data_IF_083282008154
#
_entry.id   IF_083282008154
#
_cell.length_a   1.000
_cell.length_b   1.000
_cell.length_c   1.000
_cell.angle_alpha   90.00
_cell.angle_beta   90.00
_cell.angle_gamma   90.00
#
_symmetry.space_group_name_H-M   'P 1'
#
loop_
_entity.id
_entity.type
_entity.pdbx_description
1 polymer ?
#
# COMPACT_ATOMS: atom_id res chain seq x y z
N UNK A 1 -1.09 -21.52 6.98
CA UNK A 1 -1.55 -20.19 7.56
C UNK A 1 -3.30 -20.83 7.00
N UNK A 2 -3.98 -19.92 8.53
CA UNK A 2 -5.07 -20.22 8.30
C UNK A 2 -5.66 -18.96 8.14
N UNK A 3 -6.95 -18.56 6.98
CA UNK A 3 -7.59 -17.45 6.39
C UNK A 3 -7.43 -16.54 7.66
N UNK A 4 -8.18 -16.90 8.65
CA UNK A 4 -8.16 -16.10 9.64
C UNK A 4 -6.59 -15.04 10.21
N UNK A 5 -5.77 -15.59 10.17
CA UNK A 5 -4.21 -14.66 10.08
C UNK A 5 -3.72 -13.91 9.19
N UNK A 6 -4.48 -14.08 7.98
CA UNK A 6 -4.22 -13.37 6.57
C UNK A 6 -5.08 -11.92 6.61
N UNK A 7 -6.12 -12.17 7.00
CA UNK A 7 -6.85 -11.17 7.15
C UNK A 7 -6.66 -10.29 8.47
N UNK A 8 -5.78 -10.57 9.18
CA UNK A 8 -5.38 -9.40 10.37
C UNK A 8 -4.00 -8.64 10.11
N UNK A 9 -3.20 -9.41 9.36
CA UNK A 9 -2.24 -8.73 8.62
C UNK A 9 -2.26 -7.90 7.81
N UNK A 10 -3.62 -7.61 7.03
CA UNK A 10 -3.88 -6.94 6.03
C UNK A 10 -4.43 -5.22 6.79
N UNK A 11 -5.25 -5.75 7.75
CA UNK A 11 -5.99 -4.54 8.60
C UNK A 11 -4.37 -3.91 9.36
N UNK A 12 -3.79 -4.37 9.81
CA UNK A 12 -2.88 -3.76 10.75
C UNK A 12 -1.83 -3.26 10.08
N UNK A 13 -1.51 -2.85 8.93
CA UNK A 13 -0.83 -2.25 7.64
C UNK A 13 -1.52 -1.17 6.68
N UNK A 14 -2.61 -1.26 6.36
CA UNK A 14 -3.21 -0.30 6.02
C UNK A 14 -2.57 1.13 6.15
N UNK A 15 -2.65 1.02 7.97
CA UNK A 15 -2.56 2.61 7.69
C UNK A 15 -0.99 3.23 7.66
N UNK A 16 -0.33 2.42 8.40
CA UNK A 16 1.42 2.64 8.19
C UNK A 16 1.65 2.90 6.63
N UNK A 17 0.73 1.82 5.51
CA UNK A 17 1.13 2.16 4.24
C UNK A 17 0.95 3.75 3.66
N UNK A 18 -0.21 3.85 3.76
CA UNK A 18 -0.93 4.69 3.56
C UNK A 18 -0.16 6.28 4.21
N UNK A 19 0.24 6.37 5.26
CA UNK A 19 1.07 7.36 5.73
C UNK A 19 2.48 7.29 5.18
N UNK A 20 2.95 6.57 4.56
CA UNK A 20 4.06 6.66 4.15
C UNK A 20 4.07 6.78 2.42
N UNK A 21 2.82 6.70 2.09
CA UNK A 21 2.50 7.18 0.88
C UNK A 21 2.08 8.33 0.82
N UNK A 22 1.59 9.07 1.59
CA UNK A 22 1.34 10.18 1.73
C UNK A 22 2.78 11.21 2.15
N UNK A 23 3.52 10.47 2.66
CA UNK A 23 4.56 11.82 3.30
C UNK A 23 5.38 12.12 1.76
N UNK A 24 5.13 11.04 1.09
CA UNK A 24 6.42 11.20 -0.75
C UNK A 24 5.12 11.94 -1.81
N UNK A 25 4.20 11.08 -1.84
CA UNK A 25 3.02 11.42 -3.25
C UNK A 25 2.99 13.29 -3.18
N UNK A 26 2.92 13.59 -4.03
CA UNK A 26 2.17 15.26 -4.50
C UNK A 26 1.38 14.97 -5.05
N UNK A 27 0.86 14.51 -5.88
CA UNK A 27 -0.47 14.35 -6.80
C UNK A 27 -1.61 13.84 -6.07
N UNK A 28 -2.82 14.13 -6.25
CA UNK A 28 -4.14 14.01 -5.78
C UNK A 28 -4.82 12.48 -5.88
N UNK A 29 -4.60 11.99 -7.14
CA UNK A 29 -4.82 10.33 -7.23
C UNK A 29 -4.01 9.60 -6.47
N UNK A 30 -2.76 9.87 -6.40
CA UNK A 30 -2.15 8.67 -4.88
C UNK A 30 -2.31 9.20 -3.75
N UNK A 31 -2.55 10.52 -3.51
CA UNK A 31 -3.14 10.47 -2.13
C UNK A 31 -4.84 10.13 -1.36
N UNK A 32 -5.23 10.09 -2.93
CA UNK A 32 -6.72 9.16 -2.52
C UNK A 32 -6.74 8.17 -2.75
N UNK A 33 -5.73 7.56 -3.37
CA UNK A 33 -5.37 6.06 -3.07
C UNK A 33 -5.17 5.75 -2.08
N UNK A 34 -4.36 6.26 -0.97
CA UNK A 34 -3.51 6.10 0.14
C UNK A 34 -5.02 6.43 1.21
N UNK A 35 -5.19 7.18 0.88
CA UNK A 35 -6.47 6.86 2.07
C UNK A 35 -7.92 5.65 1.66
N UNK A 36 -8.48 5.79 0.90
CA UNK A 36 -9.10 4.60 0.23
C UNK A 36 -8.36 3.31 0.77
N UNK A 37 -7.33 3.02 1.03
CA UNK A 37 -6.49 1.80 0.89
C UNK A 37 -6.89 1.51 2.64
N UNK A 38 -6.82 2.57 3.47
CA UNK A 38 -7.60 2.77 4.60
C UNK A 38 -8.97 2.38 5.12
N UNK A 39 -9.59 2.90 4.28
CA UNK A 39 -11.44 2.96 3.87
C UNK A 39 -11.99 1.59 4.08
N UNK A 40 -11.28 1.11 2.75
CA UNK A 40 -11.71 -0.24 1.81
C UNK A 40 -12.03 -1.30 2.48
N UNK A 41 -12.83 -1.92 3.14
CA UNK A 41 -13.19 -3.00 3.68
C UNK A 41 -12.95 -4.19 2.75
N UNK A 42 -11.97 -5.46 3.18
CA UNK A 42 -11.50 -6.39 1.53
C UNK A 42 -13.03 -6.93 1.85
N UNK A 43 -14.19 -7.18 2.62
CA UNK A 43 -15.35 -8.44 2.63
C UNK A 43 -16.10 -7.61 1.75
N UNK A 44 -16.30 -6.52 1.76
CA UNK A 44 -17.36 -5.10 1.34
C UNK A 44 -17.04 -4.92 -0.26
N UNK A 45 -15.83 -4.66 -0.30
CA UNK A 45 -15.19 -3.60 -1.72
C UNK A 45 -13.62 -4.90 -2.04
N UNK A 46 -13.79 -5.79 -1.90
CA UNK A 46 -12.34 -5.83 -2.52
C UNK A 46 -11.96 -6.13 -3.78
N UNK A 47 -12.77 -5.97 -4.70
CA UNK A 47 -12.56 -5.52 -6.44
C UNK A 47 -11.37 -4.17 -5.77
N UNK A 48 -12.57 -3.03 -5.47
CA UNK A 48 -11.99 -2.10 -5.62
C UNK A 48 -10.38 -2.05 -4.42
N UNK A 49 -10.79 -2.60 -3.59
CA UNK A 49 -9.20 -2.40 -3.04
C UNK A 49 -7.85 -2.86 -3.82
N UNK A 50 -8.17 -4.08 -4.30
CA UNK A 50 -7.25 -4.37 -5.34
C UNK A 50 -6.73 -3.66 -5.75
N UNK A 51 -7.92 -2.79 -7.14
CA UNK A 51 -7.42 -1.60 -8.01
C UNK A 51 -6.54 -0.58 -7.18
N UNK A 52 -7.36 -0.43 -5.76
CA UNK A 52 -6.15 0.63 -5.19
C UNK A 52 -4.58 0.22 -5.00
N UNK A 53 -4.69 -0.99 -4.76
CA UNK A 53 -3.58 -1.65 -4.25
C UNK A 53 -2.51 -1.58 -5.57
N UNK A 54 -3.15 -1.80 -6.95
CA UNK A 54 -2.22 -2.12 -8.04
C UNK A 54 -1.73 -0.86 -8.42
N UNK A 55 -2.52 0.39 -8.02
CA UNK A 55 -2.27 2.03 -8.54
C UNK A 55 -1.03 2.15 -7.50
N UNK A 56 -1.04 2.27 -6.44
CA UNK A 56 -0.30 2.08 -4.89
C UNK A 56 1.16 1.53 -5.32
N UNK A 57 1.27 0.37 -6.05
CA UNK A 57 2.56 -0.52 -6.08
C UNK A 57 2.98 -0.38 -7.58
N UNK A 58 1.95 0.29 -9.01
CA UNK A 58 2.70 1.00 -10.00
C UNK A 58 2.95 2.47 -9.52
N UNK A 59 3.04 2.98 -8.36
CA UNK A 59 3.55 4.39 -7.81
C UNK A 59 4.61 4.00 -7.41
N UNK A 60 4.75 2.93 -6.75
CA UNK A 60 5.87 2.79 -5.97
C UNK A 60 6.88 2.08 -7.20
N UNK A 61 7.02 1.63 -7.83
CA UNK A 61 7.89 1.72 -8.70
C UNK A 61 8.37 2.21 -9.74
N UNK A 62 7.78 3.53 -10.03
CA UNK A 62 8.06 4.16 -10.63
C UNK A 62 8.71 5.24 -10.11
N UNK A 63 8.34 5.26 -8.34
CA UNK A 63 9.26 6.36 -7.53
C UNK A 63 9.88 6.45 -6.22
N UNK A 64 9.82 4.64 -6.14
CA UNK A 64 11.09 4.36 -5.29
C UNK A 64 12.24 4.49 -5.22
N UNK A 65 12.98 4.24 -6.46
CA UNK A 65 14.35 4.61 -6.83
C UNK A 65 14.70 6.19 -6.55
N UNK A 66 13.67 6.80 -6.95
CA UNK A 66 13.95 8.21 -6.08
C UNK A 66 13.60 8.54 -4.97
N UNK A 67 12.99 7.94 -4.30
CA UNK A 67 12.59 7.80 -2.58
C UNK A 67 13.71 7.18 -2.10
N UNK A 68 14.51 6.26 -2.26
CA UNK A 68 15.39 5.67 -1.95
C UNK A 68 16.79 6.44 -2.23
N UNK A 69 17.05 7.58 -2.86
CA UNK A 69 18.14 8.51 -3.41
C UNK A 69 18.02 9.86 -2.68
N UNK A 70 16.38 9.89 -2.09
CA UNK A 70 15.50 11.59 -1.85
C UNK A 70 16.65 11.67 -0.19
N UNK A 71 17.11 12.83 -0.11
CA UNK A 71 17.74 13.07 0.98
C UNK A 71 16.70 13.71 2.19
N UNK A 72 15.89 14.41 1.75
CA UNK A 72 15.04 14.84 2.87
C UNK A 72 13.56 14.04 2.68
N UNK A 73 13.47 12.53 2.36
CA UNK A 73 12.71 11.31 2.84
C UNK A 73 13.23 10.97 4.01
N UNK A 74 12.87 10.79 5.37
CA UNK A 74 13.64 10.18 6.59
C UNK A 74 12.91 8.87 6.39
N UNK A 75 11.51 8.02 6.11
CA UNK A 75 11.42 7.14 6.21
C UNK A 75 11.57 5.65 5.31
N UNK A 76 12.81 5.87 4.25
CA UNK A 76 13.10 5.34 3.38
C UNK A 76 12.98 3.67 3.46
N UNK A 77 13.08 3.24 4.51
CA UNK A 77 13.05 2.09 4.95
C UNK A 77 11.04 1.38 5.05
N UNK A 78 10.69 2.55 5.55
CA UNK A 78 8.87 2.65 5.41
C UNK A 78 8.44 2.29 3.83
N UNK A 79 8.62 3.21 3.25
CA UNK A 79 8.41 3.04 1.53
C UNK A 79 8.62 1.54 1.80
N UNK A 80 9.80 1.29 1.57
CA UNK A 80 10.42 0.03 0.95
C UNK A 80 9.82 -1.60 1.46
N UNK A 81 9.27 -1.39 2.74
CA UNK A 81 8.52 -1.99 3.41
C UNK A 81 7.04 -2.07 3.13
N UNK A 82 6.87 -0.84 2.95
CA UNK A 82 5.17 -0.62 2.07
C UNK A 82 4.76 -1.56 0.71
N UNK A 83 6.09 -0.89 -0.07
CA UNK A 83 5.98 -1.71 -1.16
C UNK A 83 5.81 -3.04 -1.22
N UNK A 84 6.93 -3.50 -0.31
CA UNK A 84 6.77 -5.43 -0.18
C UNK A 84 5.40 -5.40 0.07
N UNK A 85 5.02 -4.47 1.18
CA UNK A 85 3.92 -5.47 1.92
C UNK A 85 2.62 -5.65 0.75
N UNK A 86 2.51 -4.57 0.30
CA UNK A 86 1.54 -4.14 -0.97
C UNK A 86 1.39 -5.24 -2.14
N UNK A 87 2.88 -6.32 -2.32
CA UNK A 87 2.53 -6.43 -2.97
C UNK A 87 2.28 -8.11 -2.88
N UNK A 88 2.37 -8.22 -1.68
CA UNK A 88 2.11 -9.85 -0.55
C UNK A 88 0.73 -9.46 -0.45
N UNK A 89 -0.07 -8.51 0.16
CA UNK A 89 -1.06 -8.15 -0.03
C UNK A 89 -1.74 -8.69 -1.30
N UNK A 90 -1.29 -8.01 -2.24
CA UNK A 90 -2.28 -8.16 -4.07
C UNK A 90 -2.31 -9.69 -4.08
N UNK A 91 -1.07 -9.80 -4.12
CA UNK A 91 -1.36 -11.81 -4.36
C UNK A 91 -1.76 -12.60 -3.68
N UNK A 92 -2.14 -12.20 -2.05
CA UNK A 92 -2.93 -12.72 -1.01
C UNK A 92 -4.43 -12.52 -1.56
N UNK A 93 -4.90 -11.75 -2.28
CA UNK A 93 -6.02 -11.33 -2.59
C UNK A 93 -6.93 -11.79 -3.51
N UNK A 94 -5.33 -11.61 -5.06
CA UNK A 94 -6.13 -12.38 -6.26
C UNK A 94 -6.46 -14.39 -5.89
N UNK A 95 -5.29 -14.66 -4.95
CA UNK A 95 -5.30 -16.10 -4.68
C UNK A 95 -6.09 -16.50 -4.03
N UNK A 96 -7.24 -15.80 -3.34
CA UNK A 96 -8.09 -15.99 -2.20
C UNK A 96 -9.42 -16.22 -2.63
#
# INVERSE_FOLDING_TARGET
>A
MNKQQNTDFLLLYKTPISQSVLEYATDNFTKNNAKKLVELNENKNKNELIIVIKELIDWYEKNLDTIKQDRFVVQKEDHIRSYNLLQVIETQLVAG
#
